data_IF_073577369379
#
_entry.id   IF_073577369379
#
_cell.length_a   1.000
_cell.length_b   1.000
_cell.length_c   1.000
_cell.angle_alpha   90.00
_cell.angle_beta   90.00
_cell.angle_gamma   90.00
#
_symmetry.space_group_name_H-M   'P 1'
#
loop_
_entity.id
_entity.type
_entity.pdbx_description
1 polymer ?
#
# COMPACT_ATOMS: atom_id res chain seq x y z
N UNK A 1 8.05 -6.70 -26.56
CA UNK A 1 7.38 -6.67 -25.26
C UNK A 1 7.87 -6.46 -24.23
N UNK A 2 7.78 -5.28 -23.09
CA UNK A 2 8.07 -5.25 -22.23
C UNK A 2 7.31 -5.34 -21.32
N UNK A 3 7.51 -6.37 -20.44
CA UNK A 3 6.83 -6.60 -19.17
C UNK A 3 7.86 -5.88 -17.84
N UNK A 4 6.62 -5.75 -16.62
CA UNK A 4 7.25 -4.74 -15.77
C UNK A 4 6.60 -5.09 -14.40
N UNK A 5 7.11 -5.52 -13.16
CA UNK A 5 6.53 -5.61 -12.06
C UNK A 5 6.53 -4.56 -11.25
N UNK A 6 5.13 -4.06 -10.84
CA UNK A 6 5.28 -3.12 -9.41
C UNK A 6 4.98 -3.81 -8.15
N UNK A 7 5.97 -3.77 -7.16
CA UNK A 7 5.55 -4.91 -6.31
C UNK A 7 5.29 -3.61 -5.10
N UNK A 8 4.32 -4.21 -4.08
CA UNK A 8 4.16 -3.96 -2.99
C UNK A 8 3.31 -4.69 -1.96
N UNK A 9 3.31 -3.61 -0.94
CA UNK A 9 2.43 -4.27 0.01
C UNK A 9 0.67 -4.17 -0.16
N UNK A 10 0.69 -2.96 -0.49
CA UNK A 10 -0.68 -1.98 -0.92
C UNK A 10 -2.10 -2.25 0.24
N UNK A 11 -1.50 -1.86 1.43
CA UNK A 11 -2.15 -1.90 2.53
C UNK A 11 -3.03 -0.71 3.19
N UNK A 12 -3.60 -0.16 2.90
CA UNK A 12 -4.38 -0.61 1.27
C UNK A 12 -3.93 -0.32 0.17
N UNK A 13 -4.13 -0.39 -1.46
CA UNK A 13 -4.24 0.58 -2.69
C UNK A 13 -4.71 1.92 -2.27
N UNK A 14 -4.02 3.50 -2.97
CA UNK A 14 -4.32 4.80 -2.66
C UNK A 14 -3.75 5.34 -3.80
N UNK A 15 -4.15 6.47 -3.90
CA UNK A 15 -4.35 7.50 -4.97
C UNK A 15 -2.84 7.55 -5.57
N UNK A 16 -1.76 7.82 -4.63
CA UNK A 16 -0.52 7.60 -5.00
C UNK A 16 -0.03 6.56 -5.50
N UNK A 17 -0.50 5.05 -5.60
CA UNK A 17 -0.01 3.99 -6.00
C UNK A 17 -0.75 3.82 -7.49
N UNK A 18 -1.59 4.45 -7.29
CA UNK A 18 -2.95 4.61 -8.95
C UNK A 18 -2.03 5.47 -9.47
N UNK A 19 -1.24 6.75 -8.98
CA UNK A 19 -0.11 7.82 -10.30
C UNK A 19 0.65 7.07 -10.98
N UNK A 20 1.45 5.63 -10.09
CA UNK A 20 2.31 5.11 -10.81
C UNK A 20 2.20 3.74 -11.36
N UNK A 21 1.05 3.47 -10.95
CA UNK A 21 0.30 2.54 -11.74
C UNK A 21 -0.20 2.55 -13.33
N UNK A 22 -0.71 3.93 -13.15
CA UNK A 22 -1.49 4.48 -14.26
C UNK A 22 -0.14 5.36 -15.44
N UNK A 23 1.29 5.75 -14.80
CA UNK A 23 2.09 6.13 -15.56
C UNK A 23 2.99 4.95 -16.36
N UNK A 24 3.02 4.14 -15.22
CA UNK A 24 3.80 2.51 -15.56
C UNK A 24 2.85 1.86 -17.19
N UNK A 25 1.65 2.22 -17.06
CA UNK A 25 1.12 1.55 -18.05
C UNK A 25 1.08 2.02 -19.24
N UNK A 26 1.54 3.57 -18.91
CA UNK A 26 1.59 4.40 -20.24
C UNK A 26 3.05 4.10 -21.16
N UNK A 27 4.04 4.00 -19.86
CA UNK A 27 5.55 3.76 -20.53
C UNK A 27 5.66 2.19 -21.08
N UNK A 28 5.00 0.95 -20.88
CA UNK A 28 5.12 -0.55 -20.81
C UNK A 28 3.94 -1.30 -21.64
N UNK A 29 4.10 -2.10 -22.29
CA UNK A 29 3.45 -3.16 -22.60
C UNK A 29 2.33 -3.54 -21.64
N UNK A 30 3.52 -4.42 -20.80
CA UNK A 30 2.47 -5.04 -19.32
C UNK A 30 2.79 -4.65 -17.95
N UNK A 31 2.06 -4.10 -17.14
CA UNK A 31 2.33 -4.21 -15.87
C UNK A 31 1.82 -4.96 -14.65
N UNK A 32 2.05 -5.39 -13.94
CA UNK A 32 1.58 -6.93 -12.97
C UNK A 32 2.36 -6.00 -11.85
N UNK A 33 1.35 -5.62 -11.39
CA UNK A 33 0.71 -5.17 -9.53
C UNK A 33 1.12 -5.90 -9.10
N UNK A 34 2.43 -6.01 -8.01
CA UNK A 34 2.65 -7.32 -7.63
C UNK A 34 1.95 -7.07 -6.07
N UNK A 35 1.24 -7.63 -5.21
CA UNK A 35 0.93 -7.79 -3.86
C UNK A 35 1.94 -8.84 -3.58
N UNK A 36 2.90 -8.51 -1.95
CA UNK A 36 3.34 -9.15 -1.66
C UNK A 36 2.35 -9.59 -0.03
N UNK A 37 2.97 -11.10 -0.58
CA UNK A 37 1.94 -11.68 0.91
C UNK A 37 2.63 -11.97 2.29
N UNK A 38 3.93 -11.73 2.21
CA UNK A 38 4.30 -12.49 3.53
C UNK A 38 5.46 -10.86 4.04
N UNK A 39 4.89 -9.59 3.97
CA UNK A 39 5.65 -8.40 4.84
C UNK A 39 5.66 -8.84 6.41
N UNK A 40 6.84 -8.37 6.85
CA UNK A 40 7.30 -8.68 8.50
C UNK A 40 6.64 -7.14 9.13
N UNK A 41 5.98 -6.67 8.68
CA UNK A 41 4.86 -5.94 9.68
C UNK A 41 3.18 -6.48 9.77
N UNK A 42 2.39 -6.31 10.48
CA UNK A 42 1.01 -5.89 10.91
C UNK A 42 0.58 -5.00 9.49
N UNK A 43 -0.66 -6.26 9.00
CA UNK A 43 -1.26 -5.76 8.11
C UNK A 43 -2.79 -5.40 8.55
N UNK A 44 -3.24 -4.27 8.15
CA UNK A 44 -4.69 -4.24 8.37
C UNK A 44 -5.87 -5.31 7.55
N UNK A 45 -5.37 -5.51 6.21
CA UNK A 45 -5.96 -6.25 5.13
C UNK A 45 -5.64 -7.29 4.88
N UNK A 46 -6.18 -8.55 4.78
CA UNK A 46 -5.26 -9.54 4.43
C UNK A 46 -4.53 -9.71 3.10
N UNK A 47 -4.11 -10.28 2.69
CA UNK A 47 -3.70 -10.99 1.00
C UNK A 47 -4.77 -10.75 0.17
N UNK A 48 -5.55 -11.86 -0.08
CA UNK A 48 -6.99 -11.67 -0.72
C UNK A 48 -7.42 -10.11 -0.84
N UNK A 49 -8.13 -10.11 0.68
CA UNK A 49 -8.47 -8.24 0.73
C UNK A 49 -7.49 -6.97 -0.36
N UNK A 50 -6.67 -7.32 0.06
CA UNK A 50 -5.53 -6.38 -0.75
C UNK A 50 -5.50 -6.59 -2.39
N UNK A 51 -5.41 -7.74 -2.98
CA UNK A 51 -5.40 -8.13 -3.94
C UNK A 51 -6.76 -7.89 -4.31
N UNK A 52 -7.87 -8.04 -4.01
CA UNK A 52 -9.25 -7.38 -4.58
C UNK A 52 -9.38 -6.15 -4.76
N UNK A 53 -8.99 -5.74 -3.23
CA UNK A 53 -9.01 -3.78 -3.98
C UNK A 53 -7.87 -3.51 -4.48
N UNK A 54 -7.09 -3.99 -4.70
CA UNK A 54 -6.05 -3.31 -6.11
C UNK A 54 -6.80 -3.77 -7.44
N UNK A 55 -7.49 -4.92 -7.44
CA UNK A 55 -7.49 -5.33 -8.73
C UNK A 55 -9.39 -4.53 -9.12
N UNK A 56 -9.91 -4.32 -7.96
CA UNK A 56 -11.11 -2.95 -8.21
C UNK A 56 -10.78 -1.97 -8.63
N UNK A 57 -9.46 -1.24 -8.08
CA UNK A 57 -9.08 -0.22 -8.31
C UNK A 57 -8.51 0.07 -9.65
N UNK A 58 -7.49 -0.78 -10.07
CA UNK A 58 -6.80 -0.88 -11.60
C UNK A 58 -7.54 -1.46 -12.71
N UNK A 59 -9.02 -1.93 -12.92
CA UNK A 59 -9.59 -2.80 -13.71
C UNK A 59 -9.78 -1.34 -14.93
N UNK A 60 -9.57 -0.43 -14.72
CA UNK A 60 -9.99 0.86 -15.88
C UNK A 60 -8.75 0.74 -16.76
N UNK A 61 -7.08 0.13 -16.43
CA UNK A 61 -6.40 0.11 -16.85
C UNK A 61 -6.15 -1.18 -18.03
N UNK A 62 -5.69 -1.27 -18.97
CA UNK A 62 -6.52 -2.51 -20.12
C UNK A 62 -5.10 -3.51 -19.97
N UNK A 63 -3.72 -2.69 -19.40
CA UNK A 63 -2.83 -3.57 -19.42
C UNK A 63 -2.06 -3.38 -18.03
N UNK A 64 -2.84 -3.45 -17.40
CA UNK A 64 -2.51 -3.88 -15.54
C UNK A 64 -2.96 -5.23 -15.56
N UNK A 65 -2.49 -6.17 -14.70
CA UNK A 65 -2.96 -7.20 -13.76
C UNK A 65 -2.64 -7.08 -12.71
N UNK A 66 -3.21 -7.54 -11.45
CA UNK A 66 -2.61 -7.42 -10.33
C UNK A 66 -2.33 -8.92 -9.60
N UNK A 67 -1.63 -9.52 -9.01
CA UNK A 67 -1.00 -11.16 -8.91
C UNK A 67 -0.47 -10.85 -7.44
N UNK A 68 -0.29 -11.97 -6.72
CA UNK A 68 0.28 -12.08 -5.60
C UNK A 68 1.67 -12.65 -5.23
N UNK A 69 2.19 -12.18 -4.56
CA UNK A 69 3.51 -13.15 -4.18
C UNK A 69 4.29 -13.23 -3.16
N UNK A 70 5.08 -14.72 -3.03
CA UNK A 70 6.00 -14.81 -1.81
C UNK A 70 7.44 -14.67 -2.53
N UNK A 71 7.93 -14.67 -1.06
CA UNK A 71 9.46 -15.01 -1.52
C UNK A 71 10.22 -13.73 -1.50
N UNK A 72 11.54 -13.85 -2.72
CA UNK A 72 12.30 -12.58 -3.39
C UNK A 72 11.73 -11.67 -4.51
N UNK A 73 11.63 -10.83 -4.23
CA UNK A 73 10.68 -10.15 -5.61
C UNK A 73 11.20 -10.25 -7.15
N UNK A 74 12.58 -10.35 -7.20
CA UNK A 74 13.48 -10.33 -8.12
C UNK A 74 13.27 -11.76 -8.53
N UNK A 75 13.11 -13.08 -7.78
CA UNK A 75 12.26 -14.50 -8.43
C UNK A 75 10.99 -14.37 -9.29
N UNK A 76 10.07 -13.62 -8.14
CA UNK A 76 8.90 -13.27 -9.19
C UNK A 76 9.08 -12.29 -10.38
N UNK A 77 9.80 -11.26 -10.21
CA UNK A 77 9.98 -10.97 -11.30
C UNK A 77 10.47 -11.96 -12.83
N UNK A 78 10.93 -12.63 -12.51
CA UNK A 78 11.76 -14.07 -13.63
C UNK A 78 10.84 -14.86 -13.73
N UNK A 79 10.13 -15.20 -12.82
CA UNK A 79 8.74 -16.03 -12.84
C UNK A 79 7.67 -15.57 -13.92
N UNK A 80 7.92 -14.43 -13.56
CA UNK A 80 6.18 -13.89 -14.85
C UNK A 80 7.02 -13.22 -15.94
N UNK A 81 8.27 -13.28 -16.26
CA UNK A 81 9.14 -13.05 -17.03
C UNK A 81 8.90 -10.98 -17.32
N UNK A 82 8.99 -10.85 -16.41
CA UNK A 82 9.36 -9.06 -16.37
C UNK A 82 11.07 -8.91 -16.25
N UNK A 83 11.10 -7.79 -17.01
CA UNK A 83 12.40 -7.31 -17.10
C UNK A 83 12.41 -5.86 -16.06
N UNK A 84 11.29 -5.36 -15.43
CA UNK A 84 12.15 -4.40 -15.06
C UNK A 84 10.92 -4.55 -13.65
N UNK A 85 11.79 -4.00 -12.44
CA UNK A 85 11.03 -3.77 -11.37
C UNK A 85 10.34 -1.92 -11.40
N UNK A 86 9.50 -1.59 -11.20
CA UNK A 86 8.76 -0.30 -11.30
C UNK A 86 8.31 -0.08 -9.35
N UNK A 87 9.22 1.30 -9.75
CA UNK A 87 9.37 1.89 -7.55
C UNK A 87 8.63 3.12 -7.54
N UNK A 88 8.00 3.52 -7.05
CA UNK A 88 7.28 4.83 -6.76
C UNK A 88 8.11 5.52 -5.66
N UNK A 89 8.70 6.97 -6.06
CA UNK A 89 9.58 7.80 -4.90
C UNK A 89 9.04 9.14 -4.67
N UNK A 90 8.39 9.16 -3.43
CA UNK A 90 7.92 10.53 -2.91
C UNK A 90 8.85 10.88 -2.30
N UNK A 91 10.13 11.06 -1.72
CA UNK A 91 11.18 11.87 -1.08
C UNK A 91 12.24 11.33 -0.91
N UNK A 92 13.34 11.76 -0.82
CA UNK A 92 14.73 11.06 -0.82
C UNK A 92 15.09 9.95 0.00
N UNK A 93 14.02 9.48 0.87
CA UNK A 93 14.31 8.44 1.93
C UNK A 93 13.99 7.36 1.23
N UNK A 94 12.54 7.64 0.35
CA UNK A 94 11.84 6.55 -0.59
C UNK A 94 13.62 6.11 -1.51
N UNK A 95 14.24 7.40 -1.85
CA UNK A 95 15.27 6.93 -3.12
C UNK A 95 16.71 6.13 -2.31
N UNK A 96 16.72 6.31 -1.52
CA UNK A 96 18.07 6.12 -0.38
C UNK A 96 17.55 4.19 -0.04
N UNK A 97 16.85 3.89 -0.14
CA UNK A 97 15.95 3.00 0.26
C UNK A 97 15.95 1.79 -1.07
N UNK A 98 15.75 2.33 -2.11
CA UNK A 98 14.97 1.61 -3.32
C UNK A 98 16.50 1.92 -4.01
N UNK A 99 17.13 2.69 -3.74
CA UNK A 99 18.67 2.75 -4.39
C UNK A 99 19.70 1.09 -3.56
N UNK A 100 19.29 1.39 -2.44
CA UNK A 100 20.33 0.03 -1.67
C UNK A 100 19.67 -1.02 -1.86
N UNK A 101 18.70 -1.28 -2.36
CA UNK A 101 18.05 -2.59 -2.79
C UNK A 101 17.73 -2.78 -3.77
N UNK A 102 18.31 -1.74 -4.91
CA UNK A 102 18.27 -2.37 -6.40
C UNK A 102 19.76 -2.49 -6.79
N UNK A 103 20.56 -2.02 -5.75
CA UNK A 103 21.75 -2.96 -5.95
C UNK A 103 22.02 -4.54 -5.67
N UNK A 104 21.48 -4.26 -4.38
CA UNK A 104 21.11 -6.21 -3.99
C UNK A 104 20.47 -7.03 -5.09
N UNK A 105 18.96 -6.14 -5.81
CA UNK A 105 18.33 -6.96 -6.39
C UNK A 105 19.62 -7.54 -8.16
N UNK A 106 19.84 -6.15 -8.74
CA UNK A 106 21.24 -6.15 -9.76
C UNK A 106 22.39 -7.17 -9.53
N UNK A 107 22.23 -7.63 -8.43
CA UNK A 107 23.64 -8.11 -7.99
C UNK A 107 23.26 -10.11 -7.89
N UNK A 108 21.98 -9.98 -7.57
CA UNK A 108 21.13 -11.38 -7.71
C UNK A 108 20.20 -11.80 -8.93
N UNK A 109 19.93 -10.92 -9.58
CA UNK A 109 19.19 -10.57 -10.60
C UNK A 109 19.34 -9.48 -12.09
N UNK A 110 20.87 -9.48 -12.27
CA UNK A 110 21.70 -9.05 -13.17
C UNK A 110 20.69 -8.47 -14.48
N UNK A 111 19.70 -9.13 -14.93
CA UNK A 111 18.80 -9.42 -16.32
C UNK A 111 17.52 -8.42 -15.81
N UNK A 112 16.98 -8.44 -14.59
CA UNK A 112 15.78 -7.05 -14.11
C UNK A 112 16.45 -5.97 -13.56
N UNK A 113 15.90 -5.02 -14.68
CA UNK A 113 16.76 -3.69 -13.78
C UNK A 113 15.92 -3.24 -13.03
N UNK A 114 15.92 -1.41 -12.63
CA UNK A 114 15.20 -0.77 -11.44
C UNK A 114 14.57 0.31 -12.61
N UNK A 115 13.52 0.65 -12.34
CA UNK A 115 12.83 1.72 -13.17
C UNK A 115 11.94 2.65 -11.69
N UNK A 116 12.42 3.86 -11.15
CA UNK A 116 12.07 4.33 -10.31
C UNK A 116 11.36 5.85 -10.84
N UNK A 117 9.73 5.87 -10.62
CA UNK A 117 9.28 6.86 -11.01
C UNK A 117 8.25 7.87 -10.08
N UNK A 118 8.86 9.82 -9.96
CA UNK A 118 9.15 10.17 -9.03
C UNK A 118 7.07 10.35 -8.39
N UNK A 119 6.85 9.91 -7.46
CA UNK A 119 5.53 10.59 -7.04
C UNK A 119 5.13 11.74 -8.03
N UNK A 120 3.75 11.69 -8.05
CA UNK A 120 3.33 13.08 -8.70
C UNK A 120 3.18 13.89 -7.44
N UNK A 121 3.01 15.03 -7.14
CA UNK A 121 3.16 16.21 -5.84
C UNK A 121 1.96 16.38 -5.30
N UNK A 122 0.99 16.24 -5.84
CA UNK A 122 -0.37 15.80 -4.83
C UNK A 122 -0.75 15.05 -4.30
N UNK A 123 0.77 13.85 -4.42
CA UNK A 123 0.45 12.77 -3.76
C UNK A 123 1.60 12.36 -2.99
N UNK A 124 2.55 13.17 -2.82
CA UNK A 124 4.18 12.51 -2.21
C UNK A 124 3.63 12.52 -0.66
N UNK A 125 3.00 13.28 0.02
CA UNK A 125 2.33 13.29 1.52
C UNK A 125 2.05 11.85 1.62
N UNK A 126 1.57 10.92 0.75
CA UNK A 126 0.79 10.09 1.33
C UNK A 126 1.38 8.55 1.12
N UNK A 127 1.22 7.98 2.54
CA UNK A 127 1.49 6.55 2.44
C UNK A 127 0.36 5.84 2.91
N UNK A 128 0.12 4.33 2.74
CA UNK A 128 -0.61 3.53 3.58
C UNK A 128 -0.80 3.72 4.93
N UNK A 129 0.39 3.67 5.66
CA UNK A 129 0.15 3.73 6.86
C UNK A 129 -0.34 5.54 7.59
N UNK A 130 -0.02 6.40 7.14
CA UNK A 130 -0.88 7.96 7.27
C UNK A 130 -2.00 7.56 6.64
N UNK A 131 -2.51 6.77 5.75
CA UNK A 131 -3.85 6.92 5.43
C UNK A 131 -4.75 5.85 6.43
N UNK A 132 -4.23 5.05 6.64
CA UNK A 132 -4.32 4.17 7.83
C UNK A 132 -4.77 4.29 9.16
N UNK A 133 -3.64 5.55 10.05
CA UNK A 133 -3.87 6.44 11.18
C UNK A 133 -5.39 7.43 11.06
N UNK A 134 -5.09 8.12 10.10
CA UNK A 134 -6.10 8.80 9.30
C UNK A 134 -7.49 8.30 9.65
N UNK A 135 -7.53 7.16 8.99
CA UNK A 135 -9.29 6.57 8.62
C UNK A 135 -9.27 6.15 10.33
N UNK A 136 -8.56 5.37 11.08
CA UNK A 136 -8.77 4.90 12.22
C UNK A 136 -9.52 5.73 13.49
N UNK A 137 -9.02 7.31 13.21
CA UNK A 137 -9.17 8.22 14.05
C UNK A 137 -10.33 9.32 13.77
N UNK A 138 -11.16 8.24 12.32
CA UNK A 138 -12.35 9.28 11.69
C UNK A 138 -12.44 10.48 11.02
N UNK A 139 -10.75 10.65 11.14
CA UNK A 139 -10.29 11.99 9.67
C UNK A 139 -11.07 11.92 8.29
N UNK A 140 -11.16 12.90 8.06
CA UNK A 140 -11.31 13.10 6.25
C UNK A 140 -10.36 12.51 5.41
N UNK A 141 -10.17 11.68 4.22
CA UNK A 141 -9.44 10.86 3.76
C UNK A 141 -10.02 11.12 2.26
N UNK A 142 -11.50 11.47 1.84
CA UNK A 142 -12.05 11.11 0.69
C UNK A 142 -11.23 11.57 -0.48
N UNK A 143 -10.25 12.23 -0.69
CA UNK A 143 -9.30 12.81 -1.27
C UNK A 143 -8.07 11.42 -1.90
N UNK A 144 -8.25 10.71 -0.96
CA UNK A 144 -6.91 9.58 -0.80
C UNK A 144 -6.57 8.57 -1.36
N UNK A 145 -7.74 8.38 -1.49
CA UNK A 145 -8.35 6.80 -2.34
C UNK A 145 -9.39 6.37 -2.93
N UNK A 146 -10.15 5.34 -3.89
CA UNK A 146 -10.90 5.62 -4.31
C UNK A 146 -12.16 5.27 -3.28
N UNK A 147 -13.61 5.25 -3.85
CA UNK A 147 -14.85 4.90 -2.86
C UNK A 147 -14.76 3.42 -2.15
N UNK A 148 -14.55 2.18 -3.04
CA UNK A 148 -14.49 1.04 -2.59
C UNK A 148 -13.53 0.63 -1.70
N UNK A 149 -12.00 1.42 -1.88
CA UNK A 149 -11.53 1.48 -0.58
C UNK A 149 -11.70 1.97 0.53
N UNK A 150 -12.70 3.07 0.43
CA UNK A 150 -12.47 3.82 1.54
C UNK A 150 -13.61 3.09 2.45
N UNK A 151 -14.74 2.24 2.09
CA UNK A 151 -15.77 1.43 2.15
C UNK A 151 -14.79 0.47 2.97
N UNK A 152 -13.73 -0.40 2.79
CA UNK A 152 -13.44 -0.88 3.14
C UNK A 152 -12.34 -0.65 4.67
N UNK A 153 -11.85 0.77 4.52
CA UNK A 153 -11.51 1.05 5.74
C UNK A 153 -12.20 1.18 6.72
N UNK A 154 -13.90 1.87 6.49
CA UNK A 154 -14.80 1.83 7.42
C UNK A 154 -15.01 0.86 7.96
N UNK A 155 -15.09 -0.26 7.33
CA UNK A 155 -15.46 -1.39 7.83
C UNK A 155 -14.52 -1.98 8.60
N UNK A 156 -13.39 -2.38 8.70
CA UNK A 156 -12.28 -2.59 9.23
C UNK A 156 -12.17 -2.01 10.43
N UNK A 157 -12.26 -0.62 10.25
CA UNK A 157 -12.39 -0.11 11.66
C UNK A 157 -13.67 0.34 12.62
N UNK A 158 -14.57 0.36 11.81
CA UNK A 158 -15.81 0.06 12.84
C UNK A 158 -16.05 -1.52 13.56
N UNK A 159 -15.31 -2.61 12.99
CA UNK A 159 -15.11 -3.61 13.76
C UNK A 159 -14.65 -3.49 15.11
N UNK A 160 -13.36 -2.64 15.04
CA UNK A 160 -12.28 -2.27 15.95
C UNK A 160 -13.00 -1.40 17.07
N UNK A 161 -14.00 -0.57 16.78
CA UNK A 161 -14.74 0.04 17.56
C UNK A 161 -16.20 -0.49 18.32
N UNK A 162 -15.86 -1.43 18.29
CA UNK A 162 -16.42 -2.15 19.72
C UNK A 162 -16.44 -1.32 21.16
N UNK A 163 -17.83 -0.71 21.75
CA UNK A 163 -17.80 0.59 22.58
C UNK A 163 -17.20 -0.52 23.78
N UNK A 164 -16.00 0.20 24.00
CA UNK A 164 -15.53 -0.54 25.84
C UNK A 164 -17.25 -0.16 26.58
N UNK A 165 -17.13 -1.24 27.25
CA UNK A 165 -18.75 -1.04 28.15
C UNK A 165 -18.98 0.24 28.96
N UNK A 166 -19.88 1.20 28.51
CA UNK A 166 -20.65 2.06 29.10
C UNK A 166 -20.69 1.38 30.48
N UNK A 167 -20.51 1.93 31.68
CA UNK A 167 -20.85 2.34 33.26
C UNK A 167 -19.56 2.56 33.63
N UNK A 168 -18.53 3.00 34.58
CA UNK A 168 -18.83 3.29 35.92
C UNK A 168 -19.26 4.40 35.82
N UNK A 169 -20.50 4.98 36.34
CA UNK A 169 -20.35 6.23 36.93
C UNK A 169 -19.86 6.42 38.41
N UNK A 170 -19.80 7.53 37.98
CA UNK A 170 -18.89 8.49 39.48
C UNK A 170 -20.50 8.63 40.16
N UNK A 171 -20.29 7.99 41.17
CA UNK A 171 -21.34 8.72 42.08
C UNK A 171 -20.73 9.29 43.10
N UNK A 172 -21.01 10.62 43.38
CA UNK A 172 -20.50 11.76 44.07
C UNK A 172 -20.78 11.10 46.07
N UNK A 173 -19.46 10.81 46.40
CA UNK A 173 -19.04 10.70 47.53
C UNK A 173 -18.21 10.87 48.62
N UNK A 174 -18.07 12.87 48.38
CA UNK A 174 -17.68 12.71 50.26
C UNK A 174 -16.02 12.86 50.24
N UNK A 175 -15.72 14.22 50.00
CA UNK A 175 -14.83 15.22 51.19
C UNK A 175 -14.60 14.30 52.07
N UNK A 176 -13.75 14.14 52.85
CA UNK A 176 -13.18 13.78 53.88
C UNK A 176 -12.01 14.45 54.16
N UNK A 177 -11.79 15.82 54.60
CA UNK A 177 -10.45 15.83 55.33
C UNK A 177 -10.40 15.13 56.74
N UNK A 178 -9.51 15.27 57.04
CA UNK A 178 -8.83 15.09 58.19
C UNK A 178 -7.35 14.24 58.76
N UNK A 179 -5.95 15.15 59.08
CA UNK A 179 -4.92 14.89 59.85
C UNK A 179 -3.94 14.92 58.92
#
# INVERSE_FOLDING_TARGET
MTRVLYPGTFDPIHNGHLDIATRASTLFDEVLVAVYDAPPKKLLFSTEERLELASVALAHLPNVSVITYEGLTVDCARDVNAQVIVRGLRNVADFEFEHQIGWINHQMAPDVELCCLFCSSQYAYLSATILKEVASLNGDYTAWTQPHVRQALQRKFARDNVPAAENVTRSDGKLAHYD
#
